data_IF_065776444067
#
_entry.id   IF_065776444067
#
_cell.length_a   1.000
_cell.length_b   1.000
_cell.length_c   1.000
_cell.angle_alpha   90.00
_cell.angle_beta   90.00
_cell.angle_gamma   90.00
#
_symmetry.space_group_name_H-M   'P 1'
#
loop_
_entity.id
_entity.type
_entity.pdbx_description
1 polymer ?
#
# COMPACT_ATOMS: atom_id res chain seq x y z
N UNK A 1 -31.83 -15.39 8.10
CA UNK A 1 -31.45 -14.67 7.05
C UNK A 1 -29.68 -14.89 6.55
N UNK A 2 -28.94 -15.64 6.26
CA UNK A 2 -27.58 -15.97 5.93
C UNK A 2 -27.18 -14.79 5.06
N UNK A 3 -26.11 -14.04 5.47
CA UNK A 3 -25.14 -13.55 4.57
C UNK A 3 -24.16 -14.31 3.80
N UNK A 4 -24.54 -14.82 3.21
CA UNK A 4 -24.19 -15.58 2.13
C UNK A 4 -23.48 -14.35 0.94
N UNK A 5 -21.96 -14.26 0.19
CA UNK A 5 -22.07 -13.34 -0.55
C UNK A 5 -22.59 -13.67 -1.58
N UNK A 6 -23.62 -12.98 -2.84
CA UNK A 6 -24.04 -13.54 -3.83
C UNK A 6 -22.39 -13.91 -4.53
N UNK A 7 -23.08 -15.20 -5.61
CA UNK A 7 -21.93 -15.78 -5.87
C UNK A 7 -20.51 -15.49 -6.53
N UNK A 8 -19.71 -15.30 -5.96
CA UNK A 8 -18.42 -14.84 -5.95
C UNK A 8 -18.03 -13.33 -5.87
N UNK A 9 -18.68 -13.10 -4.39
CA UNK A 9 -18.42 -11.74 -4.29
C UNK A 9 -17.03 -12.28 -2.64
N UNK A 10 -16.38 -11.56 -2.18
CA UNK A 10 -15.45 -12.11 -0.97
C UNK A 10 -14.91 -10.27 -0.60
N UNK A 11 -15.43 -10.37 1.09
CA UNK A 11 -14.02 -9.56 2.05
C UNK A 11 -13.30 -9.13 1.22
N UNK A 12 -12.12 -7.94 0.98
CA UNK A 12 -10.63 -8.11 0.71
C UNK A 12 -10.37 -8.15 1.85
N UNK A 13 -8.57 -7.71 2.19
CA UNK A 13 -8.22 -8.29 3.08
C UNK A 13 -7.92 -7.27 4.09
N UNK A 14 -7.81 -6.89 5.00
CA UNK A 14 -8.12 -5.81 6.26
C UNK A 14 -6.69 -5.05 6.89
N UNK A 15 -5.40 -5.94 7.00
CA UNK A 15 -4.34 -5.67 7.40
C UNK A 15 -3.24 -5.51 6.21
N UNK A 16 -1.97 -4.82 6.11
CA UNK A 16 -1.36 -4.58 5.13
C UNK A 16 -0.47 -6.01 4.98
N UNK A 17 -0.44 -6.73 6.43
CA UNK A 17 0.46 -8.02 6.59
C UNK A 17 -0.85 -8.99 7.14
N UNK A 18 -0.87 -10.27 6.83
CA UNK A 18 -1.74 -11.07 7.66
C UNK A 18 -0.82 -12.15 8.83
N UNK A 19 -0.98 -12.24 9.92
CA UNK A 19 0.23 -12.87 10.76
C UNK A 19 0.00 -14.14 10.77
N UNK A 20 -1.41 -14.32 10.65
CA UNK A 20 -1.61 -16.19 10.51
C UNK A 20 -1.31 -16.45 9.16
N UNK A 21 -1.44 -15.82 8.26
CA UNK A 21 -0.76 -16.73 6.76
C UNK A 21 0.13 -16.38 6.25
N UNK A 22 1.05 -15.33 6.78
CA UNK A 22 2.11 -14.67 7.04
C UNK A 22 2.46 -13.69 5.84
N UNK A 23 1.31 -13.68 4.71
CA UNK A 23 1.17 -13.10 3.53
C UNK A 23 1.05 -11.36 3.48
N UNK A 24 1.54 -10.64 2.60
CA UNK A 24 0.99 -9.38 2.35
C UNK A 24 -0.07 -9.05 1.16
N UNK A 25 -1.13 -7.47 1.78
CA UNK A 25 -2.22 -7.04 0.74
C UNK A 25 -1.49 -7.53 -0.36
N UNK A 26 -0.60 -7.24 -0.94
CA UNK A 26 -0.22 -7.49 -2.60
C UNK A 26 0.17 -9.19 -3.05
N UNK A 27 0.42 -9.80 -2.43
CA UNK A 27 0.34 -11.48 -2.82
C UNK A 27 -1.47 -11.78 -2.53
N UNK A 28 -1.97 -11.42 -1.47
CA UNK A 28 -3.56 -11.57 -2.03
C UNK A 28 -4.33 -11.20 -2.85
N UNK A 29 -3.90 -9.83 -3.13
CA UNK A 29 -4.43 -8.97 -4.49
C UNK A 29 -4.27 -9.49 -5.46
N UNK A 30 -2.74 -10.05 -5.42
CA UNK A 30 -2.39 -10.63 -6.84
C UNK A 30 -3.07 -12.05 -7.37
N UNK A 31 -3.46 -13.00 -6.32
CA UNK A 31 -4.07 -14.04 -6.63
C UNK A 31 -5.84 -13.95 -6.37
N UNK A 32 -6.07 -13.08 -5.59
CA UNK A 32 -7.35 -12.88 -5.26
C UNK A 32 -8.26 -12.69 -6.54
N UNK A 33 -9.24 -13.17 -6.81
CA UNK A 33 -10.41 -13.37 -8.07
C UNK A 33 -12.10 -13.08 -7.53
N UNK A 34 -12.42 -12.04 -7.16
CA UNK A 34 -14.07 -11.91 -6.61
C UNK A 34 -14.63 -10.90 -7.10
N UNK A 35 -15.95 -11.22 -7.64
CA UNK A 35 -16.88 -10.29 -8.66
C UNK A 35 -17.39 -9.24 -7.94
N UNK A 36 -17.18 -8.54 -6.45
CA UNK A 36 -16.85 -7.36 -5.96
C UNK A 36 -16.04 -7.51 -4.46
N UNK A 37 -15.25 -6.51 -4.12
CA UNK A 37 -15.04 -6.49 -2.47
C UNK A 37 -15.97 -5.25 -1.77
N UNK A 38 -16.89 -6.39 -1.08
CA UNK A 38 -17.52 -4.84 -0.47
C UNK A 38 -17.19 -4.05 0.45
N UNK A 39 -15.83 -4.64 1.26
CA UNK A 39 -15.35 -4.49 2.28
C UNK A 39 -13.90 -5.02 2.44
N UNK A 40 -12.92 -3.86 2.44
CA UNK A 40 -11.69 -3.89 2.73
C UNK A 40 -10.83 -3.09 3.20
N UNK A 41 -9.67 -3.25 3.94
CA UNK A 41 -8.83 -1.94 4.64
C UNK A 41 -7.73 -2.23 4.82
N UNK A 42 -6.97 -0.81 5.36
CA UNK A 42 -5.61 -0.67 5.90
C UNK A 42 -5.98 0.15 6.67
N UNK A 43 -5.25 -0.33 8.46
CA UNK A 43 -5.60 0.56 9.28
C UNK A 43 -4.42 1.73 9.58
N UNK A 44 -4.94 3.12 9.81
CA UNK A 44 -3.57 3.89 10.11
C UNK A 44 -3.74 4.47 11.38
N UNK A 45 -3.15 5.02 12.22
CA UNK A 45 -3.48 6.10 13.03
C UNK A 45 -4.14 7.93 12.31
N UNK A 46 -4.58 8.40 13.55
CA UNK A 46 -4.91 9.86 12.92
C UNK A 46 -3.77 10.67 12.78
N UNK A 47 -3.63 11.72 12.32
CA UNK A 47 -2.43 12.34 12.56
C UNK A 47 -2.12 13.04 13.63
N UNK A 48 -0.91 13.25 13.86
CA UNK A 48 -0.44 13.83 15.15
C UNK A 48 -1.15 14.74 15.93
N UNK A 49 -1.67 15.92 15.48
CA UNK A 49 -2.61 17.08 15.37
C UNK A 49 -4.13 16.27 16.14
N UNK A 50 -4.62 15.76 15.77
CA UNK A 50 -5.58 14.94 15.73
C UNK A 50 -5.79 14.20 16.99
N UNK A 51 -4.26 13.41 17.32
CA UNK A 51 -4.54 12.28 18.22
C UNK A 51 -4.16 13.24 19.55
N UNK A 52 -3.33 14.24 19.60
CA UNK A 52 -2.96 15.52 20.70
C UNK A 52 -3.94 16.30 20.69
N UNK A 53 -5.15 15.87 20.31
CA UNK A 53 -6.61 16.78 20.24
C UNK A 53 -7.54 16.02 21.51
N UNK A 54 -6.99 14.62 21.95
CA UNK A 54 -8.04 13.84 22.67
C UNK A 54 -7.32 12.73 23.55
N UNK A 55 -5.76 12.27 23.37
CA UNK A 55 -4.92 11.25 23.87
C UNK A 55 -4.05 12.40 24.87
N UNK A 56 -4.63 12.03 26.31
CA UNK A 56 -3.50 13.08 27.16
C UNK A 56 -1.97 13.03 26.79
N UNK A 57 -1.39 13.78 27.30
CA UNK A 57 -0.01 14.06 27.01
C UNK A 57 1.43 12.65 27.39
N UNK A 58 0.87 12.47 28.89
CA UNK A 58 1.70 11.67 29.29
C UNK A 58 1.48 9.79 29.16
N UNK A 59 0.59 9.79 27.77
CA UNK A 59 -0.23 8.93 27.25
C UNK A 59 -0.02 8.41 25.86
N UNK A 60 0.47 9.86 24.95
CA UNK A 60 0.95 9.95 23.75
C UNK A 60 1.30 8.88 22.97
N UNK A 61 2.42 8.67 23.84
CA UNK A 61 4.05 7.64 23.09
C UNK A 61 4.52 7.35 24.59
N UNK A 62 4.73 5.96 24.42
CA UNK A 62 4.63 4.74 23.70
C UNK A 62 2.99 4.49 23.88
N UNK A 63 2.32 4.23 22.49
CA UNK A 63 0.53 3.79 22.62
C UNK A 63 0.76 2.48 23.49
N UNK A 64 -0.11 2.27 23.97
CA UNK A 64 -0.03 1.24 25.21
C UNK A 64 -1.84 0.50 25.39
N UNK A 65 -1.94 -0.80 25.43
CA UNK A 65 -3.51 -1.23 25.80
C UNK A 65 -3.31 -0.68 27.33
N UNK A 66 -4.58 -0.05 27.54
CA UNK A 66 -5.20 0.22 28.83
C UNK A 66 -4.91 1.47 28.98
N UNK A 67 -4.53 2.96 28.04
CA UNK A 67 -4.42 3.97 27.98
C UNK A 67 -5.65 4.60 27.23
N UNK A 68 -5.94 5.73 27.19
CA UNK A 68 -6.96 6.33 25.89
C UNK A 68 -6.50 5.68 24.74
N UNK A 69 -5.50 5.58 24.08
CA UNK A 69 -5.51 4.83 22.86
C UNK A 69 -6.35 3.32 22.85
N UNK A 70 -6.44 2.23 23.79
CA UNK A 70 -7.30 1.89 23.72
C UNK A 70 -8.93 2.13 23.66
N UNK A 71 -9.24 3.08 24.42
CA UNK A 71 -10.49 3.55 24.45
C UNK A 71 -10.62 4.27 23.50
N UNK A 72 -10.04 5.03 22.68
CA UNK A 72 -10.06 5.68 21.05
C UNK A 72 -9.67 4.49 19.89
N UNK A 73 -9.96 3.21 20.03
CA UNK A 73 -10.08 1.89 19.32
C UNK A 73 -8.87 1.78 18.26
N UNK A 74 -7.23 2.34 19.06
CA UNK A 74 -6.23 1.68 18.54
C UNK A 74 -5.49 0.30 18.92
N UNK A 75 -6.25 -0.65 19.84
CA UNK A 75 -6.13 -2.07 20.12
C UNK A 75 -7.24 -3.09 20.67
N UNK A 76 -7.19 -4.13 20.75
CA UNK A 76 -8.06 -4.68 21.05
C UNK A 76 -9.15 -5.15 20.03
N UNK A 77 -9.05 -4.62 18.58
CA UNK A 77 -10.04 -4.72 17.85
C UNK A 77 -10.99 -5.87 17.27
N UNK A 78 -9.59 -6.81 17.41
CA UNK A 78 -10.02 -8.66 16.95
C UNK A 78 -8.94 -9.58 18.17
N UNK A 79 -9.89 -10.33 18.25
CA UNK A 79 -9.19 -11.00 20.02
C UNK A 79 -7.93 -11.97 19.22
N UNK A 80 -7.77 -12.41 18.06
CA UNK A 80 -6.84 -13.01 17.79
C UNK A 80 -5.25 -11.89 17.07
N UNK A 81 -5.54 -10.68 17.28
CA UNK A 81 -4.67 -9.96 16.70
C UNK A 81 -4.71 -8.52 17.75
N UNK A 82 -4.75 -8.77 18.95
CA UNK A 82 -4.67 -7.73 20.11
C UNK A 82 -4.13 -6.33 20.00
N UNK A 83 -3.13 -6.05 19.07
CA UNK A 83 -2.68 -5.12 18.27
C UNK A 83 -3.47 -4.21 17.08
N UNK A 84 -4.35 -4.43 17.17
CA UNK A 84 -5.44 -4.16 16.08
C UNK A 84 -6.51 -2.64 16.85
N UNK A 85 -6.50 -1.86 16.39
CA UNK A 85 -6.01 -1.13 14.82
C UNK A 85 -4.74 -0.69 14.54
N UNK A 86 -4.10 0.27 15.46
CA UNK A 86 -2.89 0.22 15.53
C UNK A 86 -1.51 -0.07 14.70
N UNK A 87 -1.62 -1.59 14.99
CA UNK A 87 -0.98 -2.61 14.36
C UNK A 87 0.72 -2.27 14.82
N UNK A 88 1.37 -2.19 15.55
CA UNK A 88 2.42 -1.50 16.14
C UNK A 88 3.50 -2.69 15.34
N UNK A 89 2.96 -3.74 15.62
CA UNK A 89 4.20 -5.56 15.63
C UNK A 89 4.16 -5.27 13.88
N UNK A 90 3.05 -4.63 13.20
CA UNK A 90 3.28 -5.19 11.82
C UNK A 90 4.33 -3.34 11.31
N UNK A 91 4.04 -2.73 12.08
CA UNK A 91 5.01 -1.25 11.97
C UNK A 91 6.64 -1.72 12.09
N UNK A 92 7.11 -2.52 13.66
CA UNK A 92 8.13 -3.01 13.13
C UNK A 92 9.24 -3.60 12.62
N UNK A 93 7.65 -4.76 12.27
CA UNK A 93 8.18 -5.23 10.61
C UNK A 93 8.72 -4.90 10.10
N UNK A 94 7.94 -3.98 9.48
CA UNK A 94 8.77 -2.70 7.80
C UNK A 94 9.51 -1.95 8.23
N UNK A 95 9.53 -1.28 9.46
CA UNK A 95 10.29 -0.42 9.76
C UNK A 95 11.70 -0.67 10.87
N UNK A 96 11.64 -1.73 11.51
CA UNK A 96 12.37 -1.50 12.86
C UNK A 96 11.70 -0.57 13.97
N UNK A 97 12.03 -0.88 15.22
CA UNK A 97 11.75 -0.08 16.37
C UNK A 97 11.18 1.35 15.73
N UNK A 98 10.01 1.80 16.35
CA UNK A 98 9.64 3.34 16.42
C UNK A 98 9.60 4.25 17.92
N UNK A 99 10.35 5.23 17.29
CA UNK A 99 11.22 5.91 18.53
C UNK A 99 10.37 7.44 18.64
N UNK A 100 9.10 7.45 18.06
CA UNK A 100 8.27 8.85 18.31
C UNK A 100 6.78 8.59 17.69
N UNK A 101 5.89 9.63 17.83
CA UNK A 101 4.89 9.63 17.79
C UNK A 101 4.62 10.14 16.57
N UNK A 102 5.39 10.72 16.07
CA UNK A 102 5.30 11.66 14.45
C UNK A 102 5.79 10.21 13.62
N UNK A 103 6.68 9.44 13.95
CA UNK A 103 7.28 8.35 13.38
C UNK A 103 5.61 7.16 13.02
N UNK A 104 5.39 6.83 14.58
CA UNK A 104 4.07 6.35 14.04
C UNK A 104 3.25 6.66 13.11
N UNK A 105 2.87 7.46 13.12
CA UNK A 105 2.01 8.45 12.30
C UNK A 105 2.55 8.42 10.82
N UNK A 106 3.76 8.78 10.95
CA UNK A 106 3.99 8.13 9.19
C UNK A 106 4.49 7.15 8.25
N UNK A 107 4.91 6.37 9.66
CA UNK A 107 4.65 4.64 9.19
C UNK A 107 3.75 4.25 8.69
N UNK A 108 2.62 4.24 9.77
CA UNK A 108 1.18 3.59 9.75
C UNK A 108 0.60 4.13 8.17
N UNK A 109 0.70 5.79 8.05
CA UNK A 109 -0.50 6.40 7.01
C UNK A 109 0.37 6.08 6.19
N UNK A 110 2.02 5.82 5.50
CA UNK A 110 2.25 5.35 4.74
C UNK A 110 1.78 3.68 4.36
N UNK A 111 2.16 2.89 5.23
CA UNK A 111 1.31 2.08 4.52
C UNK A 111 -0.19 1.44 4.66
N UNK A 112 -0.84 2.05 5.29
CA UNK A 112 -1.99 2.15 4.86
C UNK A 112 -2.43 2.87 3.65
N UNK A 113 -1.86 3.47 3.09
CA UNK A 113 -1.68 4.25 1.41
C UNK A 113 -0.92 3.33 0.45
N UNK A 114 0.42 2.45 0.63
CA UNK A 114 0.70 1.96 0.05
C UNK A 114 -0.61 0.89 -0.30
N UNK A 115 -1.14 0.23 1.23
CA UNK A 115 -1.96 -0.99 0.58
C UNK A 115 -3.59 -0.80 -0.14
N UNK A 116 -3.95 0.55 0.28
CA UNK A 116 -5.45 0.88 -0.73
C UNK A 116 -4.88 1.18 -1.79
N UNK A 117 -3.65 1.61 -2.46
CA UNK A 117 -3.09 1.80 -3.74
C UNK A 117 -3.32 0.79 -4.64
N UNK A 118 -2.49 -0.93 -3.57
CA UNK A 118 -2.67 -1.67 -4.23
C UNK A 118 -4.47 -2.67 -4.66
N UNK A 119 -4.70 -2.24 -3.40
CA UNK A 119 -6.23 -3.27 -3.77
C UNK A 119 -7.26 -2.52 -4.36
N UNK A 120 -7.03 -1.07 -4.58
CA UNK A 120 -8.07 -0.61 -5.55
C UNK A 120 -7.59 -1.13 -6.67
N UNK A 121 -6.10 -0.35 -7.22
CA UNK A 121 -5.73 -0.74 -8.67
C UNK A 121 -5.81 -2.24 -8.80
N UNK A 122 -5.89 -3.28 -7.90
CA UNK A 122 -5.92 -4.81 -8.62
C UNK A 122 -6.95 -5.26 -8.67
N UNK A 123 -8.50 -4.63 -7.60
CA UNK A 123 -10.12 -4.94 -8.39
C UNK A 123 -10.32 -4.49 -9.32
N UNK A 124 -9.84 -3.27 -9.70
CA UNK A 124 -9.97 -2.91 -11.31
C UNK A 124 -9.19 -3.32 -12.41
N UNK A 125 -8.14 -4.30 -11.87
CA UNK A 125 -7.30 -5.04 -13.22
C UNK A 125 -8.46 -5.87 -12.98
N UNK A 126 -9.11 -6.52 -12.18
CA UNK A 126 -10.19 -7.78 -12.23
C UNK A 126 -11.05 -7.66 -12.95
N UNK A 127 -11.45 -6.54 -13.58
CA UNK A 127 -13.01 -6.36 -14.74
C UNK A 127 -12.78 -7.29 -15.75
N UNK A 128 -13.59 -7.72 -16.28
CA UNK A 128 -14.60 -7.20 -16.22
C UNK A 128 -15.45 -8.45 -15.02
N UNK A 129 -15.07 -9.09 -14.40
CA UNK A 129 -15.15 -10.27 -13.91
C UNK A 129 -15.42 -9.23 -12.04
N UNK A 130 -14.66 -8.22 -11.59
CA UNK A 130 -15.02 -7.70 -10.50
C UNK A 130 -15.48 -6.46 -11.03
N UNK A 131 -16.56 -5.53 -10.38
CA UNK A 131 -17.28 -4.43 -10.38
C UNK A 131 -17.23 -3.59 -9.30
N UNK A 132 -16.74 -3.92 -8.54
CA UNK A 132 -17.28 -3.12 -7.34
C UNK A 132 -15.68 -3.16 -6.21
N UNK A 133 -15.30 -2.55 -5.34
CA UNK A 133 -14.21 -2.27 -4.76
C UNK A 133 -14.54 -0.81 -3.18
N UNK A 134 -15.34 -1.21 -2.34
CA UNK A 134 -15.65 -0.14 -1.24
C UNK A 134 -14.87 -0.72 -0.36
N UNK A 135 -13.87 0.75 0.57
CA UNK A 135 -13.02 0.60 1.46
C UNK A 135 -13.72 0.60 2.89
N UNK A 136 -13.80 -0.09 3.73
CA UNK A 136 -14.35 -0.11 4.97
C UNK A 136 -13.25 0.83 5.80
N UNK A 137 -12.89 2.07 6.38
CA UNK A 137 -14.39 3.08 5.85
C UNK A 137 -13.99 4.62 5.57
N UNK A 138 -14.94 5.22 5.21
CA UNK A 138 -14.40 6.68 4.85
C UNK A 138 -14.50 7.56 6.10
N UNK A 139 -14.88 7.24 7.39
CA UNK A 139 -14.51 8.02 8.01
C UNK A 139 -14.92 7.75 9.55
N UNK A 140 -14.53 8.42 10.70
CA UNK A 140 -14.53 7.45 11.97
C UNK A 140 -16.12 8.77 12.48
N UNK A 141 -17.06 8.57 13.28
CA UNK A 141 -18.34 9.31 13.85
C UNK A 141 -17.53 9.80 15.28
N UNK A 142 -16.22 9.70 15.93
CA UNK A 142 -15.78 10.42 16.92
C UNK A 142 -14.13 10.36 16.79
N UNK A 143 -13.82 11.18 18.06
CA UNK A 143 -12.19 11.08 18.22
C UNK A 143 -11.89 9.32 18.36
N UNK A 144 -11.48 9.12 17.11
CA UNK A 144 -10.51 8.03 17.33
C UNK A 144 -8.79 7.71 16.81
N UNK A 145 -8.43 6.77 16.99
CA UNK A 145 -6.54 6.98 17.38
C UNK A 145 -6.33 5.97 16.10
N UNK A 146 -6.92 5.18 15.64
CA UNK A 146 -6.40 4.37 14.68
C UNK A 146 -7.72 3.49 14.35
N UNK A 147 -7.61 3.58 12.54
CA UNK A 147 -9.05 2.68 12.12
C UNK A 147 -8.11 2.97 10.52
N UNK A 148 -9.21 1.86 9.66
CA UNK A 148 -9.22 1.78 8.45
C UNK A 148 -9.91 3.05 7.14
N UNK A 149 -10.06 4.26 8.71
CA UNK A 149 -10.60 5.35 7.65
C UNK A 149 -10.01 6.34 6.90
N UNK A 150 -10.55 6.82 5.65
CA UNK A 150 -9.35 7.92 4.97
C UNK A 150 -9.99 9.01 5.56
N UNK A 151 -10.68 9.52 6.58
CA UNK A 151 -10.98 10.55 6.89
C UNK A 151 -10.88 10.50 8.61
N UNK A 152 -10.51 11.14 9.22
CA UNK A 152 -10.12 11.27 10.75
C UNK A 152 -11.11 12.15 11.27
N UNK A 153 -11.91 11.65 12.63
CA UNK A 153 -12.40 13.14 13.60
C UNK A 153 -12.11 14.38 13.81
N UNK A 154 -12.40 15.35 13.64
CA UNK A 154 -13.58 15.60 12.78
C UNK A 154 -14.42 15.61 11.32
N UNK A 155 -12.78 15.44 10.72
CA UNK A 155 -13.05 15.68 9.00
C UNK A 155 -11.83 16.05 8.77
N UNK A 156 -10.34 15.40 9.05
CA UNK A 156 -8.92 15.58 9.03
C UNK A 156 -8.81 14.35 7.91
N UNK A 157 -9.01 14.72 6.78
CA UNK A 157 -8.30 14.11 5.48
C UNK A 157 -6.71 12.90 6.08
N UNK A 158 -6.53 11.59 6.23
CA UNK A 158 -5.22 11.38 5.87
C UNK A 158 -4.79 11.33 4.31
N UNK A 159 -3.49 10.42 4.04
CA UNK A 159 -2.60 10.92 3.16
C UNK A 159 -3.53 9.95 2.52
N UNK A 160 -4.07 8.62 2.63
CA UNK A 160 -4.71 7.85 2.37
C UNK A 160 -5.28 7.94 1.26
N UNK A 161 -6.27 9.45 1.72
CA UNK A 161 -7.75 9.83 0.85
C UNK A 161 -7.00 10.20 -0.60
N UNK A 162 -5.83 10.63 -0.91
CA UNK A 162 -5.28 11.27 -1.88
C UNK A 162 -4.80 10.23 -2.64
N UNK A 163 -4.40 9.13 -1.83
CA UNK A 163 -3.90 7.96 -3.15
C UNK A 163 -4.61 7.60 -3.35
N UNK A 164 -6.19 6.75 -2.78
CA UNK A 164 -7.66 6.16 -3.12
C UNK A 164 -8.15 7.08 -4.63
N UNK A 165 -7.99 8.60 -4.33
CA UNK A 165 -8.24 9.29 -5.30
C UNK A 165 -7.84 9.40 -6.59
N UNK A 166 -6.23 8.90 -6.35
CA UNK A 166 -5.52 8.72 -7.55
C UNK A 166 -5.57 7.67 -7.91
N UNK A 167 -5.84 6.16 -7.29
CA UNK A 167 -5.86 5.05 -7.99
C UNK A 167 -7.41 4.70 -8.64
N UNK A 168 -8.20 5.81 -8.06
CA UNK A 168 -10.17 5.46 -8.73
C UNK A 168 -9.69 6.61 -10.29
N UNK A 169 -8.54 7.66 -10.41
CA UNK A 169 -8.85 7.50 -11.79
C UNK A 169 -9.44 7.36 -12.96
N UNK A 170 -10.31 7.90 -13.69
CA UNK A 170 -11.04 6.80 -14.87
C UNK A 170 -9.54 6.21 -16.24
N UNK A 171 -8.72 7.08 -16.10
CA UNK A 171 -7.77 6.33 -16.51
C UNK A 171 -6.04 6.33 -15.97
N UNK A 172 -5.75 5.07 -15.65
CA UNK A 172 -3.82 5.21 -15.10
C UNK A 172 -3.37 4.03 -15.63
N UNK A 173 -1.86 4.09 -15.36
CA UNK A 173 -0.91 3.32 -15.64
C UNK A 173 -0.77 2.23 -14.15
N UNK A 174 -0.83 1.31 -14.07
CA UNK A 174 -0.74 0.23 -13.24
C UNK A 174 0.57 -0.66 -12.85
N UNK A 175 1.60 -0.60 -11.97
CA UNK A 175 2.06 -1.63 -11.73
C UNK A 175 1.95 -2.59 -10.99
N UNK A 176 2.16 -3.93 -11.07
CA UNK A 176 1.93 -5.34 -10.26
C UNK A 176 3.22 -6.03 -9.39
N UNK A 177 3.48 -5.84 -8.62
CA UNK A 177 4.36 -6.43 -7.72
C UNK A 177 3.85 -7.56 -6.50
N UNK A 178 5.21 -8.20 -6.11
CA UNK A 178 4.73 -9.39 -4.77
C UNK A 178 4.54 -8.70 -3.45
N UNK A 179 5.69 -7.90 -3.74
CA UNK A 179 5.97 -7.56 -2.13
C UNK A 179 6.53 -5.81 -1.60
N UNK A 180 6.27 -5.24 -0.63
CA UNK A 180 6.34 -4.07 -0.43
C UNK A 180 7.92 -3.74 0.08
N UNK A 181 8.41 -4.95 0.49
CA UNK A 181 10.17 -4.35 1.07
C UNK A 181 10.76 -5.75 -0.02
N UNK A 182 11.80 -4.87 -0.70
CA UNK A 182 12.86 -5.32 -1.95
C UNK A 182 14.36 -5.47 -0.85
N UNK A 183 15.01 -6.01 -1.12
CA UNK A 183 16.51 -5.96 -1.02
C UNK A 183 17.48 -5.95 -2.43
N UNK A 184 18.44 -5.64 -1.71
CA UNK A 184 19.77 -5.32 -2.58
C UNK A 184 20.07 -6.83 -3.17
N UNK A 185 20.35 -6.78 -4.21
CA UNK A 185 20.39 -7.70 -5.08
C UNK A 185 19.26 -9.06 -5.40
N UNK A 186 17.98 -8.28 -5.26
CA UNK A 186 16.90 -8.95 -5.88
C UNK A 186 16.09 -8.88 -7.21
N UNK A 187 15.35 -9.73 -7.81
CA UNK A 187 15.06 -9.08 -9.21
C UNK A 187 13.98 -8.73 -8.80
N UNK A 188 13.67 -7.30 -8.88
CA UNK A 188 12.51 -7.26 -9.30
C UNK A 188 11.57 -6.97 -10.89
N UNK A 189 10.15 -7.84 -10.05
CA UNK A 189 9.32 -8.01 -11.09
C UNK A 189 8.75 -7.13 -11.10
N UNK A 190 8.08 -6.10 -12.17
CA UNK A 190 6.96 -5.37 -12.23
C UNK A 190 5.89 -5.92 -13.58
N UNK A 191 4.60 -6.59 -13.11
CA UNK A 191 3.28 -6.39 -14.14
C UNK A 191 2.69 -5.50 -14.48
N UNK A 192 2.96 -4.61 -16.37
CA UNK A 192 2.22 -3.54 -15.66
C UNK A 192 1.20 -3.67 -16.58
N UNK A 193 0.47 -2.79 -16.21
CA UNK A 193 -1.32 -2.25 -16.88
C UNK A 193 -1.61 -0.83 -17.28
N UNK A 194 -2.95 -0.63 -18.25
CA UNK A 194 -3.27 0.49 -18.28
C UNK A 194 -4.78 -0.02 -17.91
N UNK A 195 -5.00 1.07 -16.90
CA UNK A 195 -6.34 0.72 -16.34
C UNK A 195 -7.42 1.85 -16.78
N UNK A 196 -8.50 1.39 -17.49
CA UNK A 196 -9.77 2.63 -18.27
C UNK A 196 -10.63 2.07 -18.28
N UNK A 197 -11.51 2.74 -17.14
CA UNK A 197 -12.94 3.59 -17.62
C UNK A 197 -13.46 4.59 -18.26
N UNK A 198 -12.80 4.81 -18.94
CA UNK A 198 -13.05 6.10 -19.85
C UNK A 198 -14.41 5.74 -20.50
N UNK A 199 -15.55 6.66 -21.02
CA UNK A 199 -16.31 6.26 -21.84
C UNK A 199 -16.16 6.42 -23.14
N UNK A 200 -14.89 6.22 -23.71
CA UNK A 200 -14.21 6.72 -25.19
C UNK A 200 -13.19 5.20 -25.55
N UNK A 201 -12.46 5.34 -26.38
CA UNK A 201 -11.52 4.75 -27.07
C UNK A 201 -10.38 5.51 -26.99
N UNK A 202 -9.36 5.03 -26.23
CA UNK A 202 -8.09 5.53 -25.91
C UNK A 202 -6.56 4.91 -27.15
N UNK A 203 -6.22 6.36 -27.47
CA UNK A 203 -5.13 5.56 -28.37
C UNK A 203 -3.96 5.26 -28.11
N UNK A 204 -2.84 4.94 -28.89
CA UNK A 204 -1.81 4.30 -28.44
C UNK A 204 -1.05 5.21 -27.50
N UNK A 205 -0.92 5.23 -26.50
CA UNK A 205 0.27 6.06 -25.69
C UNK A 205 1.71 5.17 -25.43
N UNK A 206 2.33 6.08 -24.67
CA UNK A 206 3.89 5.51 -24.35
C UNK A 206 3.77 5.78 -22.88
N UNK A 207 4.32 4.81 -22.38
CA UNK A 207 4.31 4.96 -21.03
C UNK A 207 6.29 5.00 -20.81
N UNK A 208 6.75 5.62 -20.08
CA UNK A 208 8.34 5.14 -19.76
C UNK A 208 8.06 4.47 -18.11
N UNK A 209 9.04 3.57 -18.03
CA UNK A 209 9.09 2.90 -16.59
C UNK A 209 10.08 3.39 -16.10
N UNK A 210 10.04 4.44 -14.94
CA UNK A 210 11.43 4.26 -14.05
C UNK A 210 11.51 4.24 -12.70
N UNK A 211 12.64 3.95 -12.56
CA UNK A 211 13.39 3.59 -10.80
C UNK A 211 14.24 4.36 -10.66
N UNK A 212 13.97 4.98 -9.14
CA UNK A 212 14.57 5.90 -8.41
C UNK A 212 15.12 4.92 -7.27
N UNK A 213 16.39 4.72 -6.77
CA UNK A 213 17.13 3.99 -5.80
C UNK A 213 17.87 5.34 -5.23
N UNK A 214 17.32 6.58 -4.50
CA UNK A 214 18.47 7.37 -4.04
C UNK A 214 17.95 8.28 -5.14
N UNK A 215 19.14 9.16 -4.96
CA UNK A 215 19.35 10.31 -6.33
C UNK A 215 19.72 9.71 -7.89
N UNK A 216 19.38 8.46 -7.58
CA UNK A 216 19.97 7.78 -8.91
C UNK A 216 18.50 7.08 -9.39
N UNK A 217 18.04 7.67 -11.04
CA UNK A 217 17.17 7.15 -11.64
C UNK A 217 17.49 6.33 -13.11
N UNK A 218 16.62 4.97 -12.88
CA UNK A 218 16.65 4.40 -13.76
C UNK A 218 16.08 4.01 -15.03
N UNK A 219 16.11 4.32 -16.10
CA UNK A 219 14.62 3.83 -17.09
C UNK A 219 14.42 2.69 -17.25
N UNK A 220 13.54 1.95 -17.32
CA UNK A 220 13.96 0.43 -17.35
C UNK A 220 13.08 -0.10 -18.17
N UNK A 221 12.13 0.66 -19.18
CA UNK A 221 11.88 0.19 -20.53
C UNK A 221 10.75 1.41 -20.84
N UNK A 222 10.06 1.51 -22.38
CA UNK A 222 9.37 2.33 -22.80
C UNK A 222 8.25 1.61 -23.48
N UNK A 223 7.20 1.42 -22.72
CA UNK A 223 5.86 0.12 -23.12
C UNK A 223 5.51 1.34 -24.31
N UNK A 224 5.09 0.82 -25.55
CA UNK A 224 3.87 1.49 -26.36
C UNK A 224 2.70 0.84 -26.36
N UNK A 225 1.45 1.38 -25.86
CA UNK A 225 0.25 0.50 -25.75
C UNK A 225 -0.38 0.13 -26.99
N UNK A 226 -1.51 0.00 -27.14
CA UNK A 226 -2.39 -0.54 -28.34
C UNK A 226 -3.71 0.61 -28.17
N UNK A 227 -3.80 1.08 -29.51
CA UNK A 227 -5.71 1.74 -29.06
C UNK A 227 -6.24 0.58 -28.74
N UNK A 228 -6.93 1.69 -27.69
CA UNK A 228 -7.97 0.18 -26.84
C UNK A 228 -9.28 1.17 -26.83
N UNK A 229 -10.14 -0.26 -26.95
CA UNK A 229 -11.60 0.71 -26.55
C UNK A 229 -12.06 1.11 -25.57
N UNK A 230 -13.31 1.84 -25.46
CA UNK A 230 -14.19 2.48 -24.21
C UNK A 230 -13.90 1.23 -22.96
N UNK A 231 -13.70 1.28 -21.93
CA UNK A 231 -14.12 0.98 -20.70
C UNK A 231 -12.98 -0.37 -20.77
N UNK A 232 -12.46 -0.92 -21.19
CA UNK A 232 -11.22 -1.86 -20.96
C UNK A 232 -9.78 -1.87 -20.66
N UNK A 233 -9.31 -2.50 -19.73
CA UNK A 233 -7.78 -2.66 -19.61
C UNK A 233 -7.35 -3.25 -20.29
N UNK A 234 -5.76 -3.03 -20.36
CA UNK A 234 -4.73 -3.61 -21.70
C UNK A 234 -3.38 -3.89 -20.34
N UNK A 235 -3.39 -5.01 -20.34
CA UNK A 235 -2.31 -6.07 -19.75
C UNK A 235 -1.02 -5.26 -20.81
N UNK A 236 -0.09 -5.18 -20.05
CA UNK A 236 1.50 -4.91 -20.68
C UNK A 236 2.83 -5.59 -20.12
N UNK A 237 3.82 -5.27 -20.40
CA UNK A 237 4.96 -6.58 -20.79
C UNK A 237 5.20 -6.32 -18.91
N UNK A 238 5.98 -7.33 -18.83
CA UNK A 238 6.75 -7.17 -17.39
C UNK A 238 8.00 -6.60 -17.65
N UNK A 239 8.43 -6.26 -16.55
CA UNK A 239 9.11 -5.48 -16.35
C UNK A 239 10.46 -6.64 -15.36
N UNK A 240 11.48 -6.79 -15.52
CA UNK A 240 12.81 -7.67 -14.89
C UNK A 240 13.80 -6.67 -14.38
N UNK A 241 14.19 -6.48 -12.97
CA UNK A 241 15.30 -5.46 -13.29
C UNK A 241 15.85 -6.01 -11.63
N UNK A 242 17.12 -6.13 -11.72
CA UNK A 242 18.65 -6.70 -10.66
C UNK A 242 18.68 -5.28 -10.01
N UNK A 243 18.39 -5.47 -8.60
CA UNK A 243 18.36 -4.70 -7.93
C UNK A 243 19.68 -4.08 -6.85
N UNK A 244 20.19 -3.20 -7.70
CA UNK A 244 21.75 -2.74 -7.39
C UNK A 244 21.92 -2.54 -6.38
N UNK A 245 22.96 -1.42 -5.89
CA UNK A 245 23.02 -0.83 -4.46
C UNK A 245 22.92 0.50 -4.45
N UNK A 246 22.31 1.38 -3.35
CA UNK A 246 21.56 2.22 -3.64
C UNK A 246 21.04 3.12 -1.68
N UNK A 247 21.62 4.80 -1.79
CA UNK A 247 20.89 4.98 -0.43
C UNK A 247 19.63 4.88 -0.34
N UNK A 248 19.63 5.24 1.22
CA UNK A 248 18.60 5.34 1.60
C UNK A 248 17.74 3.52 1.99
N UNK A 249 15.97 4.55 2.05
CA UNK A 249 15.15 2.89 2.73
C UNK A 249 14.05 2.91 1.78
N UNK A 250 14.05 3.72 0.66
CA UNK A 250 13.40 3.96 -0.46
C UNK A 250 13.36 3.61 -1.98
N UNK A 251 12.73 2.62 -2.60
CA UNK A 251 12.51 2.29 -3.58
C UNK A 251 11.51 3.05 -4.31
N UNK A 252 11.45 3.81 -5.41
CA UNK A 252 10.12 4.35 -5.92
C UNK A 252 9.90 3.86 -7.21
N UNK A 253 9.03 4.08 -8.09
CA UNK A 253 8.82 3.58 -9.43
C UNK A 253 8.00 4.11 -9.61
N UNK A 254 7.99 4.65 -11.19
CA UNK A 254 7.30 5.43 -11.33
C UNK A 254 6.88 5.21 -12.84
N UNK A 255 5.46 5.73 -13.02
CA UNK A 255 4.77 4.97 -14.60
C UNK A 255 4.61 6.33 -15.47
N UNK A 256 5.61 7.20 -16.19
CA UNK A 256 5.03 8.19 -16.55
C UNK A 256 4.94 8.00 -18.24
N UNK A 257 3.56 8.58 -18.15
CA UNK A 257 3.30 8.93 -19.69
C UNK A 257 3.82 9.98 -20.63
N UNK A 258 4.31 10.47 -20.91
CA UNK A 258 4.62 11.92 -21.41
C UNK A 258 3.76 12.68 -22.06
N UNK A 259 2.97 11.72 -22.99
CA UNK A 259 1.22 12.64 -23.96
C UNK A 259 -0.02 12.80 -22.70
N UNK A 260 0.42 12.07 -21.83
CA UNK A 260 -0.93 12.77 -20.32
C UNK A 260 -0.35 12.02 -19.29
N UNK A 261 0.21 13.34 -18.53
CA UNK A 261 0.85 13.64 -17.35
C UNK A 261 -0.41 12.39 -15.75
N UNK A 262 -1.62 13.19 -16.38
CA UNK A 262 -2.56 12.71 -15.39
C UNK A 262 -3.09 11.79 -14.98
N UNK A 263 -2.30 10.28 -16.19
CA UNK A 263 -2.33 9.00 -16.15
C UNK A 263 -1.18 8.25 -15.35
N UNK A 264 -0.33 9.19 -14.85
CA UNK A 264 0.91 8.66 -14.06
C UNK A 264 0.20 8.20 -13.03
N UNK A 265 1.64 7.32 -12.64
CA UNK A 265 1.68 6.71 -11.43
C UNK A 265 2.72 6.33 -10.61
N UNK A 266 3.04 6.40 -9.32
CA UNK A 266 4.01 6.51 -8.18
C UNK A 266 3.66 5.02 -7.19
N UNK A 267 5.16 4.65 -7.30
CA UNK A 267 4.96 3.70 -6.05
C UNK A 267 6.14 3.58 -5.07
N UNK A 268 5.76 3.85 -4.12
CA UNK A 268 7.25 3.92 -3.08
C UNK A 268 7.30 2.50 -1.94
N UNK A 269 8.40 1.83 -2.12
CA UNK A 269 8.44 0.72 -1.94
C UNK A 269 9.40 0.69 -0.93
N UNK A 270 9.98 -0.27 -0.30
CA UNK A 270 10.45 -0.63 0.97
C UNK A 270 12.02 -1.01 0.35
N UNK A 271 13.44 -0.29 0.58
CA UNK A 271 14.55 -0.75 0.19
C UNK A 271 15.41 -0.97 1.62
N UNK A 272 16.04 -2.58 1.32
CA UNK A 272 17.07 -2.82 2.73
C UNK A 272 18.39 -2.81 1.95
N UNK A 273 19.35 -2.60 2.20
CA UNK A 273 20.94 -3.17 1.78
C UNK A 273 21.47 -4.05 2.50
N UNK A 274 21.83 -5.36 1.69
CA UNK A 274 22.93 -6.09 2.63
C UNK A 274 24.23 -5.94 3.25
N UNK A 275 24.02 -5.82 4.74
CA UNK A 275 25.12 -5.68 5.05
C UNK A 275 26.26 -7.10 4.97
N UNK A 276 27.22 -6.49 4.53
CA UNK A 276 28.12 -7.67 4.20
C UNK A 276 28.59 -7.90 5.48
N UNK A 277 28.31 -9.33 6.04
CA UNK A 277 28.69 -9.71 7.55
C UNK A 277 30.54 -9.64 7.21
N UNK A 278 30.92 -9.10 7.85
CA UNK A 278 32.80 -9.42 7.80
C UNK A 278 32.46 -10.93 8.20
N UNK A 279 33.40 -11.69 7.96
CA UNK A 279 33.22 -12.75 8.01
C UNK A 279 34.44 -12.58 9.55
N UNK A 280 34.96 -12.58 10.24
CA UNK A 280 35.86 -12.43 11.25
C UNK A 280 36.72 -13.85 11.03
N UNK A 281 38.11 -13.39 9.89
CA UNK A 281 38.47 -14.19 9.74
C UNK A 281 39.84 -14.38 11.12
N UNK A 282 39.29 -15.54 12.16
CA UNK A 282 40.01 -16.02 12.94
C UNK A 282 40.99 -16.62 12.68
N UNK A 283 42.58 -15.88 12.58
CA UNK A 283 43.78 -16.95 12.52
C UNK A 283 44.30 -17.79 13.50
N UNK A 284 43.78 -18.76 13.23
CA UNK A 284 44.40 -19.96 14.36
C UNK A 284 45.89 -19.81 13.80
N UNK A 285 46.92 -19.15 15.01
CA UNK A 285 48.09 -19.22 15.03
C UNK A 285 48.27 -20.88 15.69
N UNK A 286 49.24 -21.29 14.89
CA UNK A 286 49.99 -22.75 15.10
C UNK A 286 50.83 -22.79 15.98
#
# INVERSE_FOLDING_TARGET
YPHHPLDGMGHGHYLVYDPKTGEEVFEIMARARHTAYPEFGAPAPASVAVLQSFIPEEELFPPRPGTAWESHHAFRAWDYQPDTWLAPSTLERYFGPTESLEELVERGQYLQSAAYQCVYEAARRQKPYCSMALNWCLNEPWPTAANNSLLSWPCVPKPALAVVTASCRPVLFSAVFAKLRWTQGELLELDLWLLSDAPHALPSLEVEVWLALGPEQNHLLTWNTRPQPANQNQPGPTVRWQLGTGPGRWLEIELRCPQRPEYNSRYRLLYEQRHSQTTGIYSMNV
#
